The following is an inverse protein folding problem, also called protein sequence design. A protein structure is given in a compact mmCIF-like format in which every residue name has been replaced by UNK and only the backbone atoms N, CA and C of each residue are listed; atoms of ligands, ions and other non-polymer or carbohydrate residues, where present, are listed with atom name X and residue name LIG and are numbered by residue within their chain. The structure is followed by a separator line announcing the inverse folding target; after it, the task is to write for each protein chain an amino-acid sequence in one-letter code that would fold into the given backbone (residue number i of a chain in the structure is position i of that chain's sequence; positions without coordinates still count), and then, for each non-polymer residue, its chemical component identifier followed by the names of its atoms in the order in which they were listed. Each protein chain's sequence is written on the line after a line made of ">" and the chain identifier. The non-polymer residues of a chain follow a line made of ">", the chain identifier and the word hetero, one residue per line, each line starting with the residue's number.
data_IF_832319232712
#
_entry.id   IF_832319232712
#
_cell.length_a   1.000
_cell.length_b   1.000
_cell.length_c   1.000
_cell.angle_alpha   90.00
_cell.angle_beta   90.00
_cell.angle_gamma   90.00
#
_symmetry.space_group_name_H-M   'P 1'
#
loop_
_entity.id
_entity.type
_entity.pdbx_description
1 polymer ?
#
# COMPACT_ATOMS: atom_id res chain seq x y z
N UNK A 1 7.16 19.16 23.68
CA UNK A 1 5.86 19.27 23.28
C UNK A 1 5.83 17.70 22.19
N UNK A 2 4.75 16.33 22.90
CA UNK A 2 4.58 15.79 22.61
C UNK A 2 4.06 15.73 21.16
N UNK A 3 4.49 16.26 19.73
CA UNK A 3 4.08 16.42 18.54
C UNK A 3 3.10 15.36 18.38
N UNK A 4 1.34 15.17 17.97
CA UNK A 4 0.60 14.37 18.10
C UNK A 4 0.47 13.81 16.47
N UNK A 5 1.45 12.55 16.68
CA UNK A 5 1.37 11.92 15.18
C UNK A 5 0.53 11.79 14.70
N UNK A 6 -0.17 11.88 13.63
CA UNK A 6 -1.32 11.49 12.93
C UNK A 6 -0.70 10.05 12.04
N UNK A 7 -2.04 9.38 11.97
CA UNK A 7 -2.05 7.97 11.45
C UNK A 7 -2.62 8.51 10.13
N UNK A 8 -2.15 7.54 9.16
CA UNK A 8 -3.72 7.73 7.68
C UNK A 8 -3.68 6.42 7.55
N UNK A 9 -4.61 6.48 7.15
CA UNK A 9 -5.39 5.14 6.21
C UNK A 9 -5.85 5.95 4.88
N UNK A 10 -5.80 4.97 3.75
CA UNK A 10 -5.73 5.17 2.64
C UNK A 10 -6.15 3.84 1.61
N UNK A 11 -6.90 4.16 0.26
CA UNK A 11 -7.21 3.36 -0.53
C UNK A 11 -6.88 3.68 -1.80
N UNK A 12 -6.36 2.29 -2.35
CA UNK A 12 -5.56 2.57 -3.73
C UNK A 12 -6.84 3.05 -4.75
N UNK A 13 -6.47 4.07 -6.19
CA UNK A 13 -7.66 4.32 -6.58
C UNK A 13 -8.07 2.85 -7.75
N UNK A 14 -8.81 3.04 -8.68
CA UNK A 14 -8.66 1.88 -9.49
C UNK A 14 -10.42 2.42 -10.26
N UNK A 15 -11.13 1.27 -11.30
CA UNK A 15 -11.74 1.17 -12.02
C UNK A 15 -12.51 0.06 -12.16
N UNK A 16 -13.79 -0.14 -12.76
CA UNK A 16 -14.45 -1.21 -12.85
C UNK A 16 -15.60 -0.64 -13.59
N UNK A 17 -16.15 -1.61 -14.49
CA UNK A 17 -17.47 -1.18 -15.03
C UNK A 17 -18.71 -1.76 -14.77
N UNK A 18 -19.73 -0.74 -15.06
CA UNK A 18 -21.01 -0.76 -13.96
C UNK A 18 -21.55 -2.51 -14.15
N UNK A 19 -21.81 -2.78 -12.51
CA UNK A 19 -22.26 -4.16 -12.01
C UNK A 19 -21.21 -5.17 -11.72
N UNK A 20 -20.06 -4.52 -11.80
CA UNK A 20 -18.32 -5.08 -11.76
C UNK A 20 -18.27 -5.14 -10.36
N UNK A 21 -17.63 -5.68 -9.82
CA UNK A 21 -16.56 -5.47 -8.31
C UNK A 21 -15.16 -5.23 -8.72
N UNK A 22 -14.14 -4.34 -7.89
CA UNK A 22 -13.23 -4.21 -7.77
C UNK A 22 -12.60 -4.01 -6.85
N UNK A 23 -11.08 -4.42 -6.65
CA UNK A 23 -10.44 -4.61 -5.56
C UNK A 23 -9.63 -3.11 -5.27
N UNK A 24 -9.38 -2.49 -4.05
CA UNK A 24 -8.65 -1.26 -3.52
C UNK A 24 -7.69 -1.51 -2.26
N UNK A 25 -6.49 -1.14 -2.67
CA UNK A 25 -5.65 -1.68 -1.54
C UNK A 25 -5.52 -0.86 -0.29
N UNK A 26 -5.84 -1.23 0.69
CA UNK A 26 -5.82 -0.66 2.03
C UNK A 26 -4.83 -0.59 2.59
N UNK A 27 -4.19 0.88 2.92
CA UNK A 27 -2.63 0.73 3.52
C UNK A 27 -3.38 1.76 4.69
N UNK A 28 -2.31 1.25 5.90
CA UNK A 28 -2.28 2.05 6.69
C UNK A 28 -0.24 2.83 6.80
N UNK A 29 -0.51 3.81 7.69
CA UNK A 29 0.60 4.62 8.03
C UNK A 29 0.47 4.87 9.30
N UNK A 30 1.54 4.40 10.55
CA UNK A 30 0.96 4.45 11.96
C UNK A 30 2.38 4.44 12.29
N UNK A 31 2.53 5.58 13.43
CA UNK A 31 4.00 5.89 13.87
C UNK A 31 3.92 5.24 15.65
N UNK A 32 2.53 4.25 15.85
CA UNK A 32 2.20 3.55 17.26
C UNK A 32 1.73 2.44 16.81
N UNK A 33 1.67 1.09 17.49
CA UNK A 33 1.10 0.10 17.04
C UNK A 33 -0.54 0.16 17.16
N UNK A 34 -0.83 -0.42 16.21
CA UNK A 34 -2.64 0.00 16.46
C UNK A 34 -3.32 -1.70 16.53
N UNK A 35 -4.18 -1.85 17.55
CA UNK A 35 -4.81 -2.52 18.32
C UNK A 35 -6.06 -2.69 17.44
N UNK A 36 -6.81 -1.42 17.07
CA UNK A 36 -8.06 -1.56 16.33
C UNK A 36 -8.32 -0.37 15.28
N UNK A 37 -8.73 -0.55 14.45
CA UNK A 37 -9.21 0.16 12.73
C UNK A 37 -11.01 0.39 12.75
N UNK A 38 -11.52 1.09 13.25
CA UNK A 38 -12.70 1.79 12.42
C UNK A 38 -12.71 2.82 11.52
N UNK A 39 -13.08 2.58 10.14
CA UNK A 39 -12.88 3.58 9.32
C UNK A 39 -14.27 3.42 8.28
N UNK A 40 -14.80 4.65 7.71
CA UNK A 40 -16.47 4.80 7.41
C UNK A 40 -15.37 5.33 5.97
N UNK A 41 -16.01 4.76 4.95
CA UNK A 41 -15.83 5.33 3.49
C UNK A 41 -16.76 5.36 2.73
N UNK A 42 -17.09 6.71 2.06
CA UNK A 42 -18.61 7.81 1.76
C UNK A 42 -18.02 7.52 -0.04
N UNK A 43 -19.19 7.15 -0.63
CA UNK A 43 -19.00 7.15 -1.84
C UNK A 43 -19.45 8.18 -2.01
N UNK A 44 -19.03 9.30 -3.08
CA UNK A 44 -20.16 10.48 -3.48
C UNK A 44 -19.44 10.83 -4.77
N UNK A 45 -20.40 10.33 -5.94
CA UNK A 45 -22.01 9.92 -6.01
C UNK A 45 -22.07 8.86 -5.19
N UNK A 46 -23.21 8.37 -5.04
CA UNK A 46 -23.37 6.72 -4.70
C UNK A 46 -23.55 5.50 -5.34
N UNK A 47 -22.62 5.48 -5.95
CA UNK A 47 -22.43 4.51 -7.06
C UNK A 47 -21.75 3.49 -7.08
N UNK A 48 -21.05 3.51 -5.47
CA UNK A 48 -20.06 2.38 -5.03
C UNK A 48 -20.41 2.29 -3.82
N UNK A 49 -20.19 0.39 -3.28
CA UNK A 49 -21.02 0.60 -2.65
C UNK A 49 -19.80 -0.86 -2.14
N UNK A 50 -19.30 -0.91 -0.44
CA UNK A 50 -18.44 -1.69 0.03
C UNK A 50 -18.84 -3.05 0.21
N UNK A 51 -18.17 -4.10 0.02
CA UNK A 51 -18.73 -5.93 0.05
C UNK A 51 -17.72 -6.30 0.99
N UNK A 52 -16.63 -5.91 1.64
CA UNK A 52 -15.97 -7.00 2.20
C UNK A 52 -14.62 -6.50 2.37
N UNK A 53 -13.67 -7.03 2.97
CA UNK A 53 -11.97 -6.75 2.56
C UNK A 53 -11.47 -7.87 2.84
N UNK A 54 -10.74 -8.65 1.64
CA UNK A 54 -9.55 -9.54 1.98
C UNK A 54 -8.38 -9.14 2.40
N UNK A 55 -7.58 -9.58 3.71
CA UNK A 55 -6.90 -9.15 4.34
C UNK A 55 -5.89 -10.04 4.25
N UNK A 56 -4.26 -9.36 4.62
CA UNK A 56 -3.34 -9.87 4.56
C UNK A 56 -2.60 -10.69 5.76
N UNK A 57 -1.58 -11.71 5.87
CA UNK A 57 -1.57 -12.38 6.85
C UNK A 57 -0.96 -11.02 8.11
N UNK A 58 -0.72 -10.28 8.05
CA UNK A 58 -0.36 -9.38 9.13
C UNK A 58 -1.60 -9.45 10.16
N UNK A 59 -2.86 -9.35 9.64
CA UNK A 59 -4.15 -9.73 9.86
C UNK A 59 -4.25 -10.92 10.85
N UNK A 60 -3.76 -11.65 11.38
CA UNK A 60 -4.06 -13.07 12.12
C UNK A 60 -5.03 -13.41 12.43
N UNK A 61 -6.18 -13.21 11.71
CA UNK A 61 -7.57 -13.73 12.01
C UNK A 61 -7.63 -14.96 12.44
N UNK A 62 -7.11 -15.69 13.39
CA UNK A 62 -7.01 -16.25 14.86
C UNK A 62 -7.25 -15.46 15.61
N UNK A 63 -6.48 -13.84 15.60
CA UNK A 63 -6.25 -13.43 17.02
C UNK A 63 -7.41 -12.05 16.43
N UNK A 64 -7.33 -11.51 15.15
CA UNK A 64 -8.31 -10.15 14.17
C UNK A 64 -9.64 -10.68 14.23
N UNK A 65 -10.53 -10.16 14.78
CA UNK A 65 -12.02 -10.15 13.99
C UNK A 65 -12.10 -8.66 12.43
N UNK A 66 -12.59 -9.49 12.00
CA UNK A 66 -12.81 -8.61 10.83
C UNK A 66 -14.48 -8.10 10.22
N UNK A 67 -15.41 -7.66 10.70
CA UNK A 67 -16.77 -7.31 10.42
C UNK A 67 -16.46 -5.97 9.11
N UNK A 68 -17.92 -5.77 8.59
CA UNK A 68 -17.98 -4.81 7.65
C UNK A 68 -19.70 -4.68 7.38
N UNK A 69 -19.99 -3.81 7.50
CA UNK A 69 -21.27 -2.77 7.03
C UNK A 69 -21.61 -1.92 5.93
N UNK A 70 -22.63 -1.85 4.83
CA UNK A 70 -22.99 -0.70 4.26
C UNK A 70 -24.11 -0.12 4.63
N UNK A 71 -24.07 1.37 4.53
CA UNK A 71 -25.45 1.80 5.15
C UNK A 71 -25.34 3.20 3.96
N UNK A 72 -26.56 2.92 3.03
CA UNK A 72 -26.48 4.00 2.32
C UNK A 72 -25.59 4.18 1.23
N UNK A 73 -24.82 5.40 1.29
CA UNK A 73 -23.52 5.43 0.59
C UNK A 73 -22.45 5.08 1.11
N UNK A 74 -22.57 5.04 3.11
CA UNK A 74 -21.32 4.63 3.53
C UNK A 74 -20.71 3.05 3.89
N UNK A 75 -20.04 3.32 3.79
CA UNK A 75 -19.19 1.49 3.87
C UNK A 75 -18.60 2.00 5.17
N UNK A 76 -18.46 1.07 5.99
CA UNK A 76 -18.00 0.91 7.35
C UNK A 76 -16.96 -0.70 7.50
N UNK A 77 -15.73 -0.17 8.21
CA UNK A 77 -15.12 -1.69 8.41
C UNK A 77 -14.63 -1.26 9.73
N UNK A 78 -14.95 -2.25 10.48
CA UNK A 78 -14.03 -2.67 11.85
C UNK A 78 -13.69 -3.79 12.16
N UNK A 79 -11.89 -3.33 12.47
CA UNK A 79 -10.79 -4.87 12.39
C UNK A 79 -10.63 -4.30 13.80
N UNK A 80 -10.46 -5.28 14.56
CA UNK A 80 -9.63 -5.22 16.05
C UNK A 80 -9.13 -6.46 16.24
N UNK A 81 -8.24 -6.83 17.37
CA UNK A 81 -7.48 -7.45 17.45
C UNK A 81 -7.88 -8.09 19.04
N UNK A 82 -8.04 -9.25 18.81
CA UNK A 82 -8.95 -9.71 20.19
C UNK A 82 -8.52 -9.94 21.51
N UNK A 83 -6.92 -10.20 21.31
CA UNK A 83 -5.86 -10.52 22.09
C UNK A 83 -5.45 -9.44 22.79
N UNK A 84 -5.35 -8.28 22.18
CA UNK A 84 -4.43 -7.06 22.42
C UNK A 84 -2.84 -7.33 22.45
N UNK A 85 -2.49 -8.64 21.75
CA UNK A 85 -1.14 -9.21 21.56
C UNK A 85 -0.73 -8.99 20.45
N UNK A 86 -1.19 -8.69 19.38
CA UNK A 86 -0.84 -9.07 18.02
C UNK A 86 -1.22 -7.95 16.97
N UNK A 87 -0.81 -6.39 17.98
CA UNK A 87 -1.14 -5.12 16.92
C UNK A 87 -0.61 -4.56 15.63
N UNK A 88 -0.87 -3.94 14.78
CA UNK A 88 -0.20 -3.78 13.13
C UNK A 88 0.80 -2.68 14.20
N UNK A 89 2.32 -3.27 14.25
CA UNK A 89 3.39 -2.41 14.60
C UNK A 89 3.45 -1.03 13.79
N UNK A 90 3.98 0.09 14.33
CA UNK A 90 4.37 1.20 13.56
C UNK A 90 5.19 0.74 12.27
N UNK A 91 4.56 1.65 11.19
CA UNK A 91 5.29 1.73 10.03
C UNK A 91 4.42 1.83 8.79
N UNK A 92 4.60 1.35 7.55
CA UNK A 92 3.93 1.57 6.24
C UNK A 92 3.17 -0.11 5.93
N UNK A 93 2.28 -0.19 5.95
CA UNK A 93 1.38 -1.27 6.06
C UNK A 93 0.14 -1.34 5.06
N UNK A 94 0.21 -2.31 3.80
CA UNK A 94 -0.65 -3.25 3.35
C UNK A 94 -1.77 -4.12 4.17
N UNK A 95 -2.55 -3.87 4.24
CA UNK A 95 -3.90 -4.31 5.37
C UNK A 95 -4.77 -5.59 4.17
N UNK A 96 -4.88 -5.32 3.00
CA UNK A 96 -5.84 -6.13 2.23
C UNK A 96 -6.01 -5.70 1.12
N UNK A 97 -6.95 -6.08 0.70
CA UNK A 97 -8.09 -5.77 -1.02
C UNK A 97 -9.51 -5.34 -0.17
N UNK A 98 -9.75 -4.19 -0.52
CA UNK A 98 -11.46 -3.63 0.17
C UNK A 98 -11.85 -3.79 -1.14
N UNK A 99 -13.08 -4.92 -1.10
CA UNK A 99 -14.27 -5.19 -2.19
C UNK A 99 -14.90 -4.43 -2.66
N UNK A 100 -15.13 -3.82 -3.38
CA UNK A 100 -15.77 -2.82 -3.90
C UNK A 100 -16.75 -3.03 -5.33
N UNK A 101 -17.90 -3.17 -5.21
CA UNK A 101 -19.06 -2.99 -6.00
C UNK A 101 -19.35 -2.05 -6.44
N UNK A 102 -19.48 -1.77 -8.15
CA UNK A 102 -20.70 -0.75 -9.16
C UNK A 102 -21.62 -0.81 -9.06
N UNK A 103 -22.35 -0.19 -8.36
CA UNK A 103 -23.60 -0.69 -8.92
C UNK A 103 -24.39 -0.68 -10.13
N UNK A 104 -25.06 -1.47 -10.51
CA UNK A 104 -25.49 -2.12 -11.93
C UNK A 104 -26.25 -0.70 -12.15
N UNK A 105 -26.19 0.59 -13.43
CA UNK A 105 -26.79 1.43 -13.82
C UNK A 105 -26.15 2.43 -13.43
N UNK A 106 -24.87 2.37 -12.85
CA UNK A 106 -24.30 4.08 -12.39
C UNK A 106 -23.62 3.93 -14.39
N UNK A 107 -23.31 5.41 -14.61
CA UNK A 107 -23.20 5.85 -15.68
C UNK A 107 -21.51 5.44 -15.69
N UNK A 108 -21.07 5.04 -17.26
CA UNK A 108 -19.84 5.04 -17.09
C UNK A 108 -19.21 6.47 -17.91
N UNK A 109 -17.83 6.27 -17.64
CA UNK A 109 -16.71 7.35 -17.92
C UNK A 109 -17.38 8.61 -17.14
N UNK A 110 -17.43 7.95 -15.43
CA UNK A 110 -17.57 8.86 -14.57
C UNK A 110 -16.61 8.71 -13.35
N UNK A 111 -15.82 10.00 -12.53
CA UNK A 111 -15.33 9.26 -11.24
C UNK A 111 -16.68 9.18 -9.91
N UNK A 112 -16.17 8.68 -9.22
CA UNK A 112 -16.70 8.68 -7.58
C UNK A 112 -15.49 8.79 -6.92
N UNK A 113 -15.94 9.94 -5.98
CA UNK A 113 -14.21 10.28 -5.20
C UNK A 113 -15.12 9.19 -3.66
N UNK A 114 -13.91 8.84 -3.21
CA UNK A 114 -14.13 7.90 -2.03
C UNK A 114 -13.62 8.71 -0.83
N UNK A 115 -14.43 9.24 -0.40
CA UNK A 115 -14.26 10.15 1.12
C UNK A 115 -14.06 9.56 2.07
N UNK A 116 -13.80 9.94 3.54
CA UNK A 116 -13.73 9.22 4.94
C UNK A 116 -14.71 9.84 5.92
N UNK A 117 -15.29 8.97 6.82
CA UNK A 117 -16.38 9.61 7.41
C UNK A 117 -15.85 9.19 8.87
N UNK A 118 -16.36 8.77 9.85
CA UNK A 118 -15.58 8.59 11.14
C UNK A 118 -14.69 7.82 10.92
N UNK A 119 -13.46 8.00 11.74
CA UNK A 119 -12.46 7.12 11.54
C UNK A 119 -11.29 6.53 13.09
N UNK A 120 -11.71 5.99 13.19
CA UNK A 120 -10.78 5.69 15.37
C UNK A 120 -9.96 4.65 14.52
N UNK A 121 -8.75 5.08 15.06
CA UNK A 121 -8.01 4.09 14.82
C UNK A 121 -7.39 4.15 16.61
N UNK A 122 -6.92 3.10 17.34
CA UNK A 122 -6.80 2.28 18.76
C UNK A 122 -5.62 1.44 18.89
N UNK A 123 -4.99 2.40 20.31
CA UNK A 123 -3.97 2.17 21.40
C UNK A 123 -4.08 0.99 21.97
N UNK A 124 -3.60 0.08 22.60
CA UNK A 124 -3.73 -1.14 23.66
C UNK A 124 -4.74 -0.95 24.66
N UNK A 125 -4.92 0.62 24.73
CA UNK A 125 -5.77 0.97 26.15
C UNK A 125 -7.20 1.43 25.68
N UNK A 126 -7.43 0.44 24.21
CA UNK A 126 -8.59 1.67 23.65
C UNK A 126 -9.22 2.67 23.53
N UNK A 127 -7.78 3.54 23.15
CA UNK A 127 -7.84 5.29 22.81
C UNK A 127 -7.54 5.49 22.11
N UNK A 128 -8.38 6.43 21.03
CA UNK A 128 -8.61 6.43 19.93
C UNK A 128 -7.06 7.47 19.62
N UNK A 129 -6.55 7.23 18.73
CA UNK A 129 -5.36 7.80 18.08
C UNK A 129 -5.80 9.06 16.94
N UNK A 130 -5.15 10.04 16.77
CA UNK A 130 -5.25 10.96 15.79
C UNK A 130 -4.93 10.36 14.66
N UNK A 131 -6.05 10.67 13.32
CA UNK A 131 -6.34 9.61 12.47
C UNK A 131 -6.41 10.54 11.20
N UNK A 132 -6.22 10.42 10.21
CA UNK A 132 -6.62 10.94 8.39
C UNK A 132 -7.45 9.98 7.85
N UNK A 133 -7.94 9.85 6.69
CA UNK A 133 -8.08 9.14 5.73
C UNK A 133 -7.32 10.45 4.50
N UNK A 134 -6.79 9.72 3.48
CA UNK A 134 -6.14 10.08 2.26
C UNK A 134 -7.60 9.83 1.21
N UNK A 135 -8.03 10.56 0.67
CA UNK A 135 -8.78 10.73 -0.77
C UNK A 135 -8.59 9.69 -1.46
N UNK A 136 -9.41 8.60 -2.52
CA UNK A 136 -9.24 8.32 -3.40
C UNK A 136 -9.97 8.68 -4.05
N UNK A 137 -10.32 7.23 -5.72
CA UNK A 137 -11.04 7.82 -7.00
C UNK A 137 -11.25 6.52 -7.58
N UNK A 138 -12.63 6.39 -8.02
CA UNK A 138 -13.07 4.85 -8.23
C UNK A 138 -13.52 5.71 -9.76
N UNK A 139 -12.87 5.32 -10.97
CA UNK A 139 -13.60 5.26 -12.37
C UNK A 139 -14.29 4.26 -12.31
N UNK A 140 -15.62 4.76 -12.91
CA UNK A 140 -16.61 3.55 -13.42
C UNK A 140 -16.62 3.35 -15.22
N UNK A 141 -15.87 2.39 -15.34
CA UNK A 141 -16.04 1.86 -16.54
C UNK A 141 -14.64 1.12 -17.19
N UNK A 142 -14.25 1.71 -18.39
CA UNK A 142 -12.81 1.27 -19.04
C UNK A 142 -12.09 2.71 -19.29
N UNK A 143 -11.38 3.37 -18.22
CA UNK A 143 -11.30 4.04 -18.96
C UNK A 143 -9.89 4.42 -20.17
N UNK A 144 -9.64 5.35 -21.09
CA UNK A 144 -9.26 5.14 -22.36
C UNK A 144 -7.49 4.77 -22.38
N UNK A 145 -7.09 4.93 -21.13
CA UNK A 145 -5.59 4.56 -20.66
C UNK A 145 -5.51 4.53 -18.66
N UNK A 146 -5.32 3.27 -18.57
CA UNK A 146 -5.26 2.49 -17.05
C UNK A 146 -3.69 2.11 -16.83
N UNK A 147 -3.13 2.84 -15.85
CA UNK A 147 -1.68 2.34 -15.33
C UNK A 147 -1.68 1.24 -14.20
N UNK A 148 -1.08 0.20 -13.86
CA UNK A 148 -1.01 -1.17 -12.71
C UNK A 148 0.88 -0.89 -12.91
N UNK A 149 0.84 -0.90 -11.49
CA UNK A 149 2.61 -1.44 -11.28
C UNK A 149 2.36 -2.93 -10.96
N UNK A 150 3.12 -3.91 -11.97
CA UNK A 150 3.57 -5.17 -11.83
C UNK A 150 5.15 -5.49 -11.85
N UNK A 151 4.69 -7.03 -11.78
CA UNK A 151 6.54 -7.53 -12.20
C UNK A 151 7.70 -6.94 -11.08
N UNK A 152 7.38 -6.78 -10.29
CA UNK A 152 8.14 -6.28 -9.14
C UNK A 152 9.15 -7.71 -8.77
N UNK A 153 10.41 -6.98 -8.90
CA UNK A 153 11.51 -7.99 -8.74
C UNK A 153 12.69 -7.50 -8.30
N UNK A 154 13.51 -8.33 -7.60
CA UNK A 154 14.12 -7.68 -6.01
C UNK A 154 13.66 -7.77 -4.52
N UNK A 155 14.43 -7.65 -3.97
CA UNK A 155 13.82 -7.85 -2.19
C UNK A 155 14.26 -6.78 -1.56
N UNK A 156 13.45 -5.77 -1.04
CA UNK A 156 13.70 -4.97 -0.02
C UNK A 156 14.83 -5.09 0.87
N UNK A 157 16.39 -4.60 0.97
CA UNK A 157 17.44 -4.93 1.60
C UNK A 157 18.41 -3.76 1.48
N UNK A 158 18.89 -3.78 2.53
CA UNK A 158 19.83 -2.30 2.55
C UNK A 158 20.54 -2.08 1.68
N UNK A 159 20.98 -1.45 0.47
CA UNK A 159 21.84 -1.14 -0.61
C UNK A 159 21.13 -1.89 -2.03
N UNK A 160 19.93 -2.43 -1.54
CA UNK A 160 19.97 -3.82 -2.82
C UNK A 160 19.44 -2.80 -4.14
N UNK A 161 19.21 -4.34 -4.92
CA UNK A 161 18.64 -3.13 -6.20
C UNK A 161 17.27 -4.49 -6.55
N UNK A 162 16.33 -3.46 -7.02
CA UNK A 162 15.15 -4.17 -7.69
C UNK A 162 14.91 -3.60 -8.68
N UNK A 163 13.63 -3.75 -9.45
CA UNK A 163 12.63 -3.03 -10.46
C UNK A 163 11.47 -3.66 -10.31
N UNK A 164 10.91 -2.93 -10.73
CA UNK A 164 9.28 -3.17 -11.54
C UNK A 164 8.77 -2.27 -13.09
N UNK A 165 7.70 -2.59 -13.17
CA UNK A 165 7.42 -2.35 -14.61
C UNK A 165 5.89 -1.38 -14.61
N UNK A 166 5.26 -0.79 -15.37
CA UNK A 166 4.32 -0.01 -15.55
C UNK A 166 3.81 -0.85 -16.83
N UNK A 167 3.14 -0.94 -16.33
CA UNK A 167 1.73 -1.62 -17.66
C UNK A 167 0.79 -0.53 -17.64
N UNK A 168 0.12 -0.71 -19.12
CA UNK A 168 -0.75 0.66 -19.50
C UNK A 168 -1.85 -0.64 -20.25
N UNK A 169 -3.16 -0.35 -19.61
CA UNK A 169 -4.25 -1.20 -20.41
C UNK A 169 -4.95 0.46 -20.86
N UNK A 170 -4.98 0.39 -22.30
CA UNK A 170 -5.93 1.36 -22.92
C UNK A 170 -6.86 0.65 -24.12
N UNK A 171 -7.94 1.26 -24.19
CA UNK A 171 -9.46 1.24 -25.23
C UNK A 171 -8.69 2.59 -26.39
N UNK A 172 -7.80 2.92 -26.30
CA UNK A 172 -7.82 4.08 -27.23
C UNK A 172 -6.24 4.05 -27.69
N UNK A 173 -5.52 4.59 -28.90
CA UNK A 173 -4.16 4.56 -28.87
C UNK A 173 -3.83 5.69 -27.83
N UNK A 174 -2.41 5.39 -27.11
CA UNK A 174 -1.84 6.46 -26.43
C UNK A 174 -0.94 6.76 -27.33
N UNK A 175 -0.29 8.08 -27.35
CA UNK A 175 0.40 9.20 -27.96
C UNK A 175 1.73 9.97 -27.26
N UNK A 176 1.36 9.72 -25.51
CA UNK A 176 1.83 10.49 -24.45
C UNK A 176 1.27 9.72 -23.29
N UNK A 177 2.19 9.60 -22.61
CA UNK A 177 1.77 9.32 -21.03
C UNK A 177 3.01 9.96 -20.36
N UNK A 178 2.39 10.47 -19.20
CA UNK A 178 3.19 10.71 -17.70
C UNK A 178 2.36 10.34 -16.14
N UNK A 179 3.19 10.13 -15.48
CA UNK A 179 3.05 9.79 -13.84
C UNK A 179 3.32 9.81 -13.40
N UNK A 180 3.33 9.93 -11.88
CA UNK A 180 4.03 10.39 -11.11
C UNK A 180 3.82 9.30 -9.60
N UNK A 181 5.14 8.85 -9.34
CA UNK A 181 4.95 7.58 -8.27
C UNK A 181 5.57 8.03 -6.81
N UNK A 182 4.94 7.81 -6.14
CA UNK A 182 5.56 8.09 -4.36
C UNK A 182 6.37 6.79 -4.07
N UNK A 183 7.26 6.59 -3.30
CA UNK A 183 7.77 5.29 -2.46
C UNK A 183 7.06 5.63 -0.76
N UNK A 184 6.76 5.03 -0.43
CA UNK A 184 6.41 4.97 1.31
C UNK A 184 7.06 3.46 1.95
N UNK A 185 7.82 3.81 2.85
CA UNK A 185 8.60 5.28 3.07
C UNK A 185 9.90 5.58 1.54
N UNK A 186 10.28 6.38 1.78
CA UNK A 186 11.14 6.67 0.89
C UNK A 186 12.22 5.77 0.88
N UNK A 187 12.52 5.06 0.53
CA UNK A 187 14.02 3.83 0.54
C UNK A 187 13.87 3.45 -0.56
N UNK A 188 13.56 4.06 -2.39
CA UNK A 188 14.13 3.94 -3.44
C UNK A 188 14.79 4.99 -3.88
N UNK A 189 15.30 4.87 -4.83
CA UNK A 189 16.33 5.53 -6.06
C UNK A 189 16.10 4.95 -7.50
N UNK A 190 15.59 6.00 -7.96
CA UNK A 190 15.60 5.34 -9.59
C UNK A 190 16.75 5.35 -10.26
N UNK A 191 17.46 4.34 -10.92
CA UNK A 191 18.74 4.05 -11.19
C UNK A 191 19.20 4.34 -12.73
N UNK A 192 17.92 3.59 -14.05
CA UNK A 192 17.55 3.90 -15.06
C UNK A 192 15.87 3.43 -15.39
N UNK A 193 15.48 4.17 -16.54
CA UNK A 193 14.35 3.64 -16.91
C UNK A 193 14.53 3.50 -18.56
N UNK A 194 13.64 2.11 -18.99
CA UNK A 194 13.56 2.17 -20.32
C UNK A 194 12.12 1.65 -20.55
N UNK A 195 12.22 1.88 -22.27
CA UNK A 195 10.66 1.94 -22.66
C UNK A 195 11.17 0.15 -22.70
N UNK A 196 10.13 -0.44 -22.77
CA UNK A 196 10.01 -1.96 -22.82
C UNK A 196 8.18 -2.31 -23.66
N UNK A 197 8.07 -3.50 -23.82
CA UNK A 197 7.32 -4.23 -24.81
C UNK A 197 6.55 -3.78 -25.37
N UNK A 198 5.51 -2.71 -25.20
CA UNK A 198 4.36 -2.50 -25.96
C UNK A 198 4.67 -0.87 -26.53
N UNK A 199 6.35 -0.34 -25.99
CA UNK A 199 6.65 1.15 -25.90
C UNK A 199 8.10 0.68 -25.93
N UNK A 200 8.36 -0.20 -26.59
CA UNK A 200 9.84 -0.41 -26.70
C UNK A 200 10.60 0.29 -27.76
N UNK A 201 9.99 1.07 -28.76
CA UNK A 201 10.28 2.19 -29.79
C UNK A 201 10.16 3.19 -29.39
N UNK A 202 9.36 3.65 -28.23
CA UNK A 202 8.78 5.20 -27.91
C UNK A 202 9.71 5.66 -27.44
N UNK A 203 9.85 6.66 -26.99
CA UNK A 203 11.01 7.60 -26.12
C UNK A 203 10.66 8.14 -25.02
N UNK A 204 11.20 7.35 -23.72
CA UNK A 204 11.21 7.95 -22.49
C UNK A 204 12.02 9.32 -22.17
N UNK A 205 11.59 9.92 -21.69
CA UNK A 205 12.26 11.68 -21.33
C UNK A 205 13.28 11.29 -20.51
N UNK A 206 14.79 12.14 -20.66
CA UNK A 206 15.74 12.13 -20.21
C UNK A 206 15.53 12.10 -18.76
N UNK A 207 14.84 13.04 -18.07
CA UNK A 207 14.35 13.42 -16.90
C UNK A 207 13.54 12.47 -16.15
N UNK A 208 13.11 11.41 -16.53
CA UNK A 208 12.25 10.54 -15.93
C UNK A 208 12.79 9.99 -14.71
N UNK A 209 12.26 9.70 -13.60
CA UNK A 209 12.95 8.67 -12.63
C UNK A 209 13.60 9.95 -11.39
N UNK A 210 13.59 11.39 -11.78
CA UNK A 210 13.83 12.61 -11.08
C UNK A 210 12.83 13.24 -11.29
N UNK A 211 13.09 13.84 -9.33
CA UNK A 211 11.45 14.70 -8.76
C UNK A 211 12.30 15.87 -8.62
N UNK A 212 11.42 17.06 -8.98
CA UNK A 212 12.18 18.47 -8.48
C UNK A 212 12.20 18.29 -7.02
N UNK A 213 11.65 17.83 -5.90
CA UNK A 213 11.34 17.63 -4.95
C UNK A 213 11.89 16.28 -3.88
N UNK A 214 12.58 15.40 -4.64
CA UNK A 214 12.67 14.19 -3.89
C UNK A 214 12.18 13.66 -3.29
N UNK A 215 10.38 14.18 -3.29
CA UNK A 215 9.83 13.39 -2.74
C UNK A 215 8.70 12.05 -3.72
N UNK A 216 8.94 12.29 -5.06
CA UNK A 216 8.17 11.13 -6.20
C UNK A 216 8.98 10.99 -7.78
N UNK A 217 8.66 10.14 -7.67
CA UNK A 217 9.46 9.76 -9.34
C UNK A 217 8.57 10.20 -10.36
N UNK A 218 8.74 11.58 -11.22
CA UNK A 218 8.04 11.47 -12.59
C UNK A 218 8.64 11.04 -13.83
N UNK A 219 7.77 10.16 -14.69
CA UNK A 219 7.54 9.99 -15.72
C UNK A 219 7.35 10.18 -17.09
N UNK A 220 7.84 10.72 -18.19
CA UNK A 220 7.36 11.12 -18.89
C UNK A 220 7.38 10.04 -20.39
N UNK A 221 6.58 9.41 -21.09
CA UNK A 221 6.75 8.54 -22.40
C UNK A 221 6.26 9.73 -23.72
N UNK A 222 6.72 9.23 -24.76
CA UNK A 222 5.80 9.79 -25.75
C UNK A 222 6.56 8.94 -27.24
N UNK A 223 5.16 8.52 -27.72
CA UNK A 223 5.68 8.10 -29.36
C UNK A 223 4.47 8.93 -30.64
N UNK A 224 5.27 9.46 -31.30
CA UNK A 224 4.43 9.98 -32.25
C UNK A 224 4.67 9.63 -33.72
N UNK A 225 5.15 8.28 -33.69
CA UNK A 225 5.13 7.75 -34.75
C UNK A 225 4.00 7.01 -35.15
N UNK A 226 3.17 6.52 -34.08
CA UNK A 226 2.18 5.95 -34.27
C UNK A 226 1.07 5.45 -32.86
N UNK A 227 1.95 5.99 -32.07
CA UNK A 227 1.10 5.73 -30.11
C UNK A 227 1.47 3.91 -30.06
N UNK A 228 0.93 3.87 -29.00
CA UNK A 228 1.00 2.52 -28.52
C UNK A 228 -0.30 1.68 -28.83
N UNK A 229 -0.76 0.57 -29.50
CA UNK A 229 -2.11 0.15 -30.42
C UNK A 229 -2.90 -0.07 -28.77
N UNK A 230 -4.19 -0.33 -29.12
CA UNK A 230 -4.72 -0.62 -28.24
C UNK A 230 -4.87 -2.23 -27.48
N UNK A 231 -4.81 -2.64 -26.46
CA UNK A 231 -4.55 -3.70 -25.52
C UNK A 231 -3.70 -3.49 -23.93
N UNK A 232 -3.35 -4.27 -23.55
CA UNK A 232 -2.65 -4.45 -22.50
C UNK A 232 -1.15 -5.04 -22.40
N UNK A 233 -0.08 -4.52 -21.77
CA UNK A 233 0.98 -5.02 -21.07
C UNK A 233 2.16 -3.84 -20.73
N UNK A 234 3.06 -4.44 -20.63
CA UNK A 234 4.29 -3.34 -19.96
C UNK A 234 4.63 -2.08 -21.04
N UNK A 235 4.89 -1.24 -20.25
CA UNK A 235 5.45 -0.09 -21.36
C UNK A 235 6.78 0.85 -20.66
N UNK A 236 6.80 0.31 -19.45
CA UNK A 236 8.23 1.38 -18.63
C UNK A 236 8.86 0.11 -17.74
N UNK A 237 9.94 -0.06 -17.48
CA UNK A 237 10.88 -0.61 -16.74
C UNK A 237 11.48 0.12 -15.89
N UNK A 238 11.27 -0.11 -14.60
CA UNK A 238 12.00 0.98 -13.72
C UNK A 238 13.52 -0.09 -12.99
N UNK A 239 14.22 0.52 -13.00
CA UNK A 239 15.09 0.06 -11.97
C UNK A 239 15.35 0.78 -11.09
N UNK A 240 15.69 0.48 -10.11
CA UNK A 240 16.06 0.88 -8.54
C UNK A 240 17.23 0.47 -7.50
N UNK A 241 17.66 1.74 -6.61
CA UNK A 241 18.64 1.12 -5.67
C UNK A 241 17.97 1.65 -4.36
N UNK A 242 18.05 0.31 -3.34
CA UNK A 242 17.45 0.48 -2.41
C UNK A 242 17.86 1.36 -1.64
N UNK A 243 18.11 2.53 -0.20
CA UNK A 243 18.53 2.74 0.81
C UNK A 243 19.40 1.90 1.81
N UNK A 244 20.37 2.41 2.25
CA UNK A 244 21.05 1.67 3.31
C UNK A 244 20.78 1.63 4.53
N UNK A 245 20.08 2.53 4.91
CA UNK A 245 19.21 2.38 5.87
C UNK A 245 17.41 1.80 5.63
N UNK A 246 17.21 0.57 6.21
CA UNK A 246 15.51 -0.16 5.84
C UNK A 246 15.20 -0.14 7.24
N UNK A 247 14.39 0.24 7.71
CA UNK A 247 13.69 0.23 9.34
C UNK A 247 12.22 -0.18 8.87
N UNK A 248 11.49 -0.69 8.17
CA UNK A 248 10.22 -0.77 7.62
C UNK A 248 10.43 -2.43 6.98
N UNK A 249 9.21 -3.31 6.79
CA UNK A 249 9.42 -4.73 6.23
C UNK A 249 9.09 -4.11 4.63
N UNK A 250 8.41 -3.02 4.61
CA UNK A 250 7.74 -2.94 2.99
C UNK A 250 8.17 -1.73 2.34
N UNK A 251 7.88 -1.41 1.40
CA UNK A 251 7.82 -0.37 0.63
C UNK A 251 6.77 -0.09 -0.30
N UNK A 252 5.76 0.36 -0.33
CA UNK A 252 4.78 0.89 -1.05
C UNK A 252 4.79 1.98 -2.70
N UNK A 253 4.62 1.43 -3.66
CA UNK A 253 4.69 2.58 -4.98
C UNK A 253 3.32 2.50 -5.06
N UNK A 254 2.94 3.96 -4.81
CA UNK A 254 1.64 4.68 -5.15
C UNK A 254 1.59 5.61 -6.55
N UNK A 255 0.47 5.71 -7.43
CA UNK A 255 0.36 6.75 -8.50
C UNK A 255 0.11 7.82 -7.49
N UNK A 256 0.86 9.06 -7.60
CA UNK A 256 0.00 10.50 -7.13
C UNK A 256 -0.62 10.79 -8.55
N UNK A 257 0.06 10.93 -9.75
CA UNK A 257 -1.07 12.09 -10.37
C UNK A 257 -0.52 11.12 -11.60
N UNK A 258 -1.55 10.51 -13.09
CA UNK A 258 -1.46 9.55 -14.00
C UNK A 258 -1.94 10.78 -15.11
N UNK A 259 -1.75 10.85 -16.43
CA UNK A 259 -2.10 11.26 -17.66
C UNK A 259 -1.40 10.73 -19.16
N UNK A 260 -2.30 11.00 -19.44
CA UNK A 260 -2.02 9.99 -21.49
C UNK A 260 -2.74 11.36 -22.27
N UNK A 261 -2.15 11.19 -23.21
CA UNK A 261 -2.95 12.08 -24.81
C UNK A 261 -2.81 10.77 -25.85
N UNK A 262 -4.01 11.15 -26.47
CA UNK A 262 -3.82 10.15 -28.13
C UNK A 262 -2.25 10.89 -28.90
N UNK A 263 -2.73 10.46 -30.07
CA UNK A 263 -1.15 10.68 -30.64
C UNK A 263 -1.03 11.80 -31.51
N UNK A 264 -1.86 12.78 -31.54
CA UNK A 264 -1.89 13.94 -31.51
C UNK A 264 -1.48 14.72 -30.23
N UNK A 265 -1.23 14.28 -29.23
CA UNK A 265 -1.00 14.92 -27.99
C UNK A 265 -2.15 15.84 -27.12
N UNK A 266 -3.63 15.17 -27.67
CA UNK A 266 -4.92 15.59 -27.35
C UNK A 266 -5.01 14.87 -26.14
N UNK A 267 -5.44 15.66 -24.59
CA UNK A 267 -5.66 14.78 -23.57
C UNK A 267 -6.52 13.76 -23.48
N UNK A 268 -6.46 13.16 -23.04
CA UNK A 268 -7.42 11.52 -22.97
C UNK A 268 -7.16 10.92 -21.69
N UNK A 269 -8.54 10.43 -20.60
CA UNK A 269 -9.02 9.96 -19.77
C UNK A 269 -7.73 9.21 -19.63
N UNK A 270 -7.24 8.91 -17.91
CA UNK A 270 -6.30 7.99 -17.43
C UNK A 270 -6.73 7.79 -16.14
N UNK A 271 -6.71 6.68 -15.73
CA UNK A 271 -6.66 6.30 -13.88
C UNK A 271 -5.38 5.71 -14.06
N UNK A 272 -5.20 5.08 -12.69
CA UNK A 272 -4.25 3.90 -11.96
C UNK A 272 -5.12 3.04 -11.11
N UNK A 273 -4.35 1.65 -11.18
CA UNK A 273 -4.77 0.92 -9.92
C UNK A 273 -3.97 0.58 -9.58
N UNK A 274 -4.30 0.00 -8.28
CA UNK A 274 -3.42 -1.13 -7.32
C UNK A 274 -1.93 0.09 -6.76
N UNK A 275 -1.46 -0.81 -6.07
CA UNK A 275 -0.22 -0.51 -5.67
C UNK A 275 0.93 -1.43 -6.07
N UNK A 276 2.25 -0.75 -5.91
CA UNK A 276 3.60 -1.65 -6.10
C UNK A 276 3.88 -1.94 -4.64
N UNK A 277 4.16 -3.22 -4.62
CA UNK A 277 4.97 -3.26 -3.04
C UNK A 277 6.23 -4.16 -3.12
N UNK A 278 7.31 -3.40 -2.60
CA UNK A 278 8.79 -4.61 -2.15
C UNK A 278 8.45 -4.70 -0.97
N UNK A 279 9.21 -5.91 -0.94
CA UNK A 279 9.19 -6.84 0.40
C UNK A 279 9.94 -7.52 1.19
N UNK A 280 11.06 -6.76 2.59
CA UNK A 280 12.00 -7.76 3.21
C UNK A 280 11.27 -8.86 3.77
N UNK A 281 11.17 -10.29 2.81
CA UNK A 281 10.80 -11.52 3.49
C UNK A 281 11.75 -11.75 5.00
N UNK A 282 12.93 -10.88 4.92
CA UNK A 282 13.76 -11.37 7.00
C UNK A 282 12.69 -10.52 8.00
N UNK A 283 12.22 -8.99 7.05
CA UNK A 283 11.69 -8.33 8.41
C UNK A 283 9.73 -8.93 8.24
N UNK A 284 9.30 -10.15 8.05
CA UNK A 284 8.06 -10.37 8.14
C UNK A 284 8.08 -9.93 9.40
N UNK A 285 6.33 -9.69 9.25
CA UNK A 285 5.71 -9.19 10.29
C UNK A 285 5.24 -9.96 11.88
N UNK A 286 5.25 -11.10 11.54
CA UNK A 286 5.58 -12.32 12.31
C UNK A 286 6.71 -12.51 13.18
N UNK A 287 8.29 -11.44 13.19
CA UNK A 287 9.26 -11.56 14.08
C UNK A 287 8.81 -10.30 14.85
N UNK A 288 8.56 -9.29 14.10
CA UNK A 288 8.28 -8.25 14.82
C UNK A 288 7.13 -7.84 15.99
N UNK A 289 5.97 -8.96 15.50
CA UNK A 289 4.71 -8.84 16.42
C UNK A 289 4.91 -9.71 17.48
N UNK A 290 6.25 -10.93 17.72
CA UNK A 290 6.73 -11.42 18.81
C UNK A 290 7.60 -10.80 19.41
N UNK A 291 8.59 -9.77 19.14
CA UNK A 291 9.12 -9.20 20.43
C UNK A 291 8.51 -8.82 21.64
N UNK A 292 8.69 -9.05 23.10
CA UNK A 292 8.08 -8.75 23.72
C UNK A 292 7.91 -7.45 24.48
N UNK A 293 7.24 -6.47 24.99
CA UNK A 293 6.58 -5.09 25.04
C UNK A 293 7.84 -4.84 26.56
N UNK A 294 8.00 -5.56 27.12
CA UNK A 294 8.89 -5.31 28.28
C UNK A 294 9.82 -6.13 28.73
N UNK A 295 10.86 -6.07 28.94
CA UNK A 295 11.99 -6.63 29.92
C UNK A 295 11.25 -7.59 30.73
N UNK A 296 11.27 -9.16 30.81
CA UNK A 296 10.95 -9.75 31.68
C UNK A 296 11.88 -10.63 31.88
N UNK A 297 11.42 -11.59 33.57
CA UNK A 297 12.77 -12.76 33.90
C UNK A 297 11.38 -13.21 34.42
N UNK A 298 11.30 -14.75 34.01
CA UNK A 298 10.14 -15.97 34.02
C UNK A 298 10.92 -16.68 34.91
N UNK A 299 10.39 -17.44 35.96
CA UNK A 299 10.62 -18.26 36.68
C UNK A 299 11.28 -19.58 35.95
N UNK A 300 12.17 -19.68 36.70
CA UNK A 300 12.92 -21.25 36.17
C UNK A 300 11.81 -22.41 36.48
N UNK A 301 12.15 -23.08 35.25
CA UNK A 301 11.17 -24.40 35.22
C UNK A 301 12.38 -25.51 34.51
N UNK A 302 12.18 -26.59 35.11
CA UNK A 302 11.55 -27.34 36.51
C UNK A 302 11.87 -26.47 38.07
N UNK A 303 11.70 -26.29 38.17
CA UNK A 303 12.18 -25.76 40.02
C UNK A 303 10.78 -26.57 40.85
N UNK A 304 11.54 -27.59 42.02
CA UNK A 304 13.61 -27.97 41.93
C UNK A 304 13.80 -28.67 40.71
N UNK A 305 15.24 -28.25 40.68
CA UNK A 305 15.51 -28.37 38.82
C UNK A 305 16.22 -29.92 39.65
N UNK A 306 16.58 -31.12 38.18
CA UNK A 306 17.32 -32.33 38.76
C UNK A 306 17.44 -32.35 37.13
N UNK A 307 19.07 -32.58 36.53
CA UNK A 307 20.02 -31.78 36.35
C UNK A 307 20.16 -30.15 36.33
N UNK A 308 19.02 -29.88 35.60
CA UNK A 308 18.96 -28.73 35.01
C UNK A 308 17.81 -27.44 35.23
N UNK A 309 17.59 -26.98 35.02
CA UNK A 309 16.61 -25.80 34.75
C UNK A 309 16.48 -25.26 33.36
N UNK A 310 15.49 -24.37 32.96
CA UNK A 310 15.33 -23.29 31.77
C UNK A 310 14.75 -22.38 32.09
N UNK A 311 16.14 -21.14 32.15
CA UNK A 311 15.22 -19.55 32.73
C UNK A 311 15.07 -19.27 31.54
N UNK A 312 13.76 -18.56 31.49
CA UNK A 312 13.20 -17.67 30.00
C UNK A 312 13.09 -16.39 30.70
N UNK A 313 13.55 -15.47 29.42
CA UNK A 313 13.65 -13.79 30.09
C UNK A 313 13.69 -13.23 28.56
N UNK A 314 12.47 -12.13 28.94
CA UNK A 314 12.06 -11.27 27.64
C UNK A 314 13.28 -10.10 27.45
N UNK A 315 12.95 -9.96 26.36
CA UNK A 315 14.09 -8.92 25.65
C UNK A 315 13.04 -7.42 25.23
N UNK A 316 12.57 -5.93 25.09
CA UNK A 316 11.68 -5.62 24.40
C UNK A 316 12.61 -4.61 23.52
N UNK A 317 14.39 -5.26 23.33
CA UNK A 317 14.81 -4.36 22.16
C UNK A 317 16.27 -5.11 22.32
N UNK A 318 16.98 -4.33 21.30
CA UNK A 318 18.25 -4.96 21.69
C UNK A 318 19.42 -4.60 22.32
N UNK A 319 19.60 -5.59 23.57
CA UNK A 319 20.57 -4.88 24.32
C UNK A 319 21.46 -6.43 24.97
N UNK A 320 22.94 -5.88 25.65
CA UNK A 320 23.72 -6.21 26.00
C UNK A 320 22.45 -7.53 27.41
N UNK A 321 22.57 -8.81 27.79
CA UNK A 321 21.97 -9.65 28.81
C UNK A 321 23.07 -9.50 29.94
N UNK A 322 23.28 -9.55 31.01
CA UNK A 322 24.32 -10.42 31.90
C UNK A 322 23.35 -11.07 32.98
N UNK A 323 23.11 -12.28 32.84
CA UNK A 323 22.82 -13.22 33.76
C UNK A 323 23.52 -13.75 34.89
N UNK A 324 22.95 -13.24 36.15
CA UNK A 324 24.23 -14.17 36.91
C UNK A 324 23.25 -14.54 38.35
N UNK A 325 23.84 -16.15 38.53
CA UNK A 325 23.34 -16.79 39.49
C UNK A 325 24.01 -16.90 41.20
N UNK A 326 23.21 -16.49 42.16
CA UNK A 326 24.23 -16.54 43.21
C UNK A 326 23.46 -17.59 44.10
#
# INVERSE_FOLDING_TARGET
>A
EVGIETQFIMLTDGNAAPGAQMNSSMCLINTQPVYGIQVEFIADPPFVSGAGIETTDLLDLSTWSVSSQQLGNTFTLLLFDNTLSNPVPAGYWYLGEVLLDILPGSPEDFVVDIEYGEMILSDVYNQPMVSQGLPSEVYIGAPPASYSIQNIEGLLAPGGEGSFEVHLTNTEVVGTMSFELSDAPEYLTVTSVEAVGRFENGVVDPSSGEDSDNENFYFLGYDFTGGIPVGEGPVIKVHVQMSQNIDNPNVMLLFEEVSAGDAGANSITAASQGLGLFTNASLSSVEQANLPLEYGLHANYPNPFNPSTVITYDLAGDGHVDLSIY
#
